data_IF_302026392634
#
_entry.id   IF_302026392634
#
_cell.length_a   1.000
_cell.length_b   1.000
_cell.length_c   1.000
_cell.angle_alpha   90.00
_cell.angle_beta   90.00
_cell.angle_gamma   90.00
#
_symmetry.space_group_name_H-M   'P 1'
#
loop_
_entity.id
_entity.type
_entity.pdbx_description
1 polymer ?
#
# COMPACT_ATOMS: atom_id res chain seq x y z
N UNK A 1 15.81 -20.94 3.43
CA UNK A 1 15.55 -19.96 4.26
C UNK A 1 14.15 -19.54 4.55
N UNK A 2 13.83 -18.86 5.85
CA UNK A 2 12.80 -17.88 6.18
C UNK A 2 12.56 -16.54 5.93
N UNK A 3 11.70 -16.06 5.11
CA UNK A 3 11.40 -14.89 5.03
C UNK A 3 10.01 -14.34 6.16
N UNK A 4 10.36 -12.93 6.82
CA UNK A 4 11.38 -12.36 6.48
C UNK A 4 12.29 -12.19 7.19
N UNK A 5 13.35 -11.81 6.61
CA UNK A 5 14.90 -11.75 7.20
C UNK A 5 15.21 -11.05 8.55
N UNK A 6 15.78 -11.53 9.13
CA UNK A 6 16.56 -10.66 10.65
C UNK A 6 16.63 -8.82 9.84
N UNK A 7 16.33 -8.26 10.95
CA UNK A 7 15.77 -6.89 10.87
C UNK A 7 17.13 -5.75 10.57
N UNK A 8 18.44 -6.37 10.80
CA UNK A 8 19.70 -5.61 11.05
C UNK A 8 20.27 -5.94 9.64
N UNK A 9 20.13 -6.93 8.72
CA UNK A 9 20.84 -7.19 7.68
C UNK A 9 21.23 -5.56 6.47
N UNK A 10 20.46 -5.13 6.64
CA UNK A 10 20.73 -4.01 5.92
C UNK A 10 20.97 -2.79 7.27
N UNK A 11 21.69 -1.52 6.35
CA UNK A 11 22.45 -0.69 7.63
C UNK A 11 20.83 0.75 7.11
N UNK A 12 20.76 1.64 7.86
CA UNK A 12 19.88 2.52 7.45
C UNK A 12 21.12 3.12 6.84
N UNK A 13 20.74 3.90 5.57
CA UNK A 13 21.52 4.09 4.45
C UNK A 13 21.62 5.74 4.25
N UNK A 14 22.59 6.23 4.58
CA UNK A 14 23.02 7.73 4.66
C UNK A 14 23.84 8.37 3.62
N UNK A 15 23.16 8.54 2.33
CA UNK A 15 23.70 9.55 1.26
C UNK A 15 24.33 10.57 1.15
N UNK A 16 25.73 10.83 0.68
CA UNK A 16 25.69 12.12 0.23
C UNK A 16 24.50 13.57 -0.55
N UNK A 17 24.65 14.32 0.30
CA UNK A 17 24.17 15.43 -0.14
C UNK A 17 23.60 15.29 -1.83
N UNK A 18 25.06 15.36 -2.36
CA UNK A 18 25.14 15.64 -4.20
C UNK A 18 24.78 14.28 -4.95
N UNK A 19 24.83 12.70 -4.22
CA UNK A 19 23.97 11.73 -4.53
C UNK A 19 22.39 11.94 -4.67
N UNK A 20 22.04 12.57 -3.34
CA UNK A 20 20.55 12.32 -2.90
C UNK A 20 20.19 13.43 -3.96
N UNK A 21 20.47 14.42 -3.88
CA UNK A 21 20.56 15.32 -4.97
C UNK A 21 20.13 14.93 -6.51
N UNK A 22 21.01 14.12 -6.95
CA UNK A 22 21.18 12.94 -8.17
C UNK A 22 19.86 12.24 -8.35
N UNK A 23 19.97 11.63 -7.11
CA UNK A 23 18.68 10.62 -7.40
C UNK A 23 17.78 11.42 -7.39
N UNK A 24 16.70 12.24 -6.87
CA UNK A 24 15.91 13.32 -7.14
C UNK A 24 15.65 13.71 -8.35
N UNK A 25 17.08 14.35 -8.71
CA UNK A 25 16.63 14.58 -10.09
C UNK A 25 16.58 13.95 -11.20
N UNK A 26 17.07 12.73 -11.48
CA UNK A 26 16.83 11.23 -12.18
C UNK A 26 15.71 10.96 -11.97
N UNK A 27 14.82 10.90 -10.80
CA UNK A 27 13.50 10.25 -10.37
C UNK A 27 12.50 11.12 -10.97
N UNK A 28 12.86 12.49 -10.64
CA UNK A 28 12.09 13.68 -11.70
C UNK A 28 12.25 13.64 -12.98
N UNK A 29 13.26 12.91 -13.84
CA UNK A 29 13.36 13.16 -15.09
C UNK A 29 12.59 11.77 -15.34
N UNK A 30 12.22 10.78 -15.00
CA UNK A 30 11.84 9.65 -15.19
C UNK A 30 9.99 9.84 -15.15
N UNK A 31 9.72 10.72 -14.75
CA UNK A 31 8.06 10.84 -13.57
C UNK A 31 7.86 12.20 -14.58
N UNK A 32 8.64 12.99 -15.48
CA UNK A 32 8.42 13.75 -16.08
C UNK A 32 8.38 13.32 -17.93
N UNK A 33 9.43 12.49 -17.88
CA UNK A 33 9.02 11.61 -19.61
C UNK A 33 7.63 11.05 -19.39
N UNK A 34 7.27 10.25 -18.63
CA UNK A 34 5.95 9.77 -18.62
C UNK A 34 5.07 10.24 -18.59
N UNK A 35 4.81 11.76 -17.76
CA UNK A 35 3.95 11.95 -18.23
C UNK A 35 4.34 12.80 -19.43
N UNK A 36 4.82 12.84 -20.48
CA UNK A 36 4.69 13.53 -21.52
C UNK A 36 4.42 12.42 -22.37
N UNK A 37 4.73 11.35 -22.07
CA UNK A 37 4.15 10.03 -23.08
C UNK A 37 2.76 10.07 -22.47
N UNK A 38 2.47 10.46 -21.70
CA UNK A 38 0.85 10.08 -21.45
C UNK A 38 0.12 11.35 -21.69
N UNK A 39 0.42 12.58 -21.94
CA UNK A 39 -0.09 13.31 -22.63
C UNK A 39 -0.53 13.23 -24.31
N UNK A 40 0.65 12.71 -24.55
CA UNK A 40 0.91 11.89 -25.92
C UNK A 40 -0.62 10.79 -26.46
N UNK A 41 -0.69 10.11 -25.27
CA UNK A 41 -1.54 8.77 -24.89
C UNK A 41 -2.68 9.40 -25.42
N UNK A 42 -2.90 10.89 -24.47
CA UNK A 42 -4.60 11.42 -24.37
C UNK A 42 -4.50 12.14 -25.49
N UNK A 43 -3.71 12.48 -26.04
CA UNK A 43 -4.09 14.06 -27.05
C UNK A 43 -3.89 12.96 -28.79
N UNK A 44 -3.22 12.47 -29.05
CA UNK A 44 -2.76 12.22 -29.99
C UNK A 44 -3.22 10.37 -30.25
N UNK A 45 -2.68 9.69 -29.24
CA UNK A 45 -4.01 8.70 -28.99
C UNK A 45 -4.69 8.46 -28.38
N UNK A 46 -5.75 9.46 -28.48
CA UNK A 46 -7.34 10.16 -28.10
C UNK A 46 -7.23 8.57 -26.83
N UNK A 47 -6.60 8.17 -25.92
CA UNK A 47 -6.74 7.59 -24.95
C UNK A 47 -6.84 6.47 -24.97
N UNK A 48 -6.46 5.57 -26.78
CA UNK A 48 -6.57 4.16 -27.10
C UNK A 48 -5.01 3.20 -27.07
N UNK A 49 -4.86 2.41 -26.57
CA UNK A 49 -3.79 1.35 -26.81
C UNK A 49 -4.04 1.09 -28.19
N UNK A 50 -2.69 1.41 -28.56
CA UNK A 50 -2.38 0.81 -30.00
C UNK A 50 -2.24 -0.52 -29.99
N UNK A 51 -3.23 -1.70 -30.52
CA UNK A 51 -2.79 -2.94 -30.65
C UNK A 51 -2.03 -3.85 -31.59
N UNK A 52 -1.22 -2.69 -32.24
CA UNK A 52 -0.29 -3.27 -33.20
C UNK A 52 0.65 -3.10 -32.49
N UNK A 53 1.18 -2.26 -31.67
CA UNK A 53 2.35 -2.08 -30.87
C UNK A 53 2.14 -3.00 -29.39
N UNK A 54 0.74 -3.08 -28.72
CA UNK A 54 0.85 -3.90 -27.22
C UNK A 54 -0.08 -4.86 -28.08
N UNK A 55 0.60 -5.77 -26.57
CA UNK A 55 -0.46 -7.20 -26.32
C UNK A 55 -1.33 -7.01 -25.29
N UNK A 56 -2.53 -7.25 -25.07
CA UNK A 56 -3.05 -7.43 -24.20
C UNK A 56 -2.36 -8.60 -23.32
N UNK A 57 -2.43 -8.60 -22.28
CA UNK A 57 -2.08 -10.00 -20.88
C UNK A 57 -3.13 -10.12 -20.00
N UNK A 58 -3.51 -8.80 -19.56
CA UNK A 58 -4.84 -9.60 -18.82
C UNK A 58 -5.22 -8.19 -18.42
N UNK A 59 -7.08 -8.35 -17.90
CA UNK A 59 -7.70 -7.29 -17.76
C UNK A 59 -8.79 -8.23 -16.30
N UNK A 60 -8.84 -6.86 -15.29
CA UNK A 60 -9.85 -6.60 -14.77
C UNK A 60 -10.75 -5.83 -14.18
N UNK A 61 -11.82 -5.75 -14.80
CA UNK A 61 -12.58 -4.87 -14.34
C UNK A 61 -12.23 -3.72 -15.75
N UNK A 62 -12.09 -2.28 -14.67
CA UNK A 62 -12.07 -1.33 -15.76
C UNK A 62 -10.33 -0.80 -16.13
N UNK A 63 -9.48 -2.22 -15.58
CA UNK A 63 -8.12 -2.17 -15.79
C UNK A 63 -7.64 -3.18 -16.59
N UNK A 64 -6.76 -2.72 -17.05
CA UNK A 64 -5.86 -3.60 -18.75
C UNK A 64 -4.45 -3.50 -18.51
N UNK A 65 -4.00 -4.41 -18.52
CA UNK A 65 -2.80 -4.83 -18.47
C UNK A 65 -2.09 -5.00 -20.20
N UNK A 66 -0.88 -4.54 -20.60
CA UNK A 66 -0.48 -5.27 -22.13
C UNK A 66 1.31 -5.15 -22.20
N UNK A 67 1.51 -5.64 -22.66
CA UNK A 67 3.35 -6.00 -22.79
C UNK A 67 3.24 -5.49 -24.44
N UNK A 68 4.97 -4.68 -24.39
CA UNK A 68 4.99 -4.29 -25.77
C UNK A 68 5.40 -5.64 -26.90
N UNK A 69 4.78 -5.48 -27.89
CA UNK A 69 4.92 -6.12 -29.14
C UNK A 69 6.32 -5.95 -29.89
N UNK A 70 7.29 -7.30 -30.06
CA UNK A 70 8.24 -7.18 -31.30
C UNK A 70 9.40 -6.48 -31.09
N UNK A 71 10.33 -6.13 -32.19
CA UNK A 71 11.62 -5.33 -32.14
C UNK A 71 11.57 -4.14 -31.68
N UNK A 72 10.87 -3.31 -32.16
CA UNK A 72 10.57 -1.89 -31.29
C UNK A 72 11.06 -2.10 -29.68
N UNK A 73 10.46 -2.64 -29.21
CA UNK A 73 11.09 -2.92 -27.48
C UNK A 73 12.71 -3.15 -27.53
N UNK A 74 13.71 -3.66 -28.73
CA UNK A 74 14.89 -3.36 -28.28
C UNK A 74 15.80 -2.36 -28.98
N UNK A 75 15.20 -1.07 -29.33
CA UNK A 75 15.45 -0.16 -30.18
C UNK A 75 15.70 0.57 -28.62
N UNK A 76 14.68 1.28 -28.40
CA UNK A 76 14.65 1.79 -26.79
C UNK A 76 15.00 1.36 -25.73
N UNK A 77 15.78 0.16 -25.35
CA UNK A 77 16.24 0.25 -24.48
C UNK A 77 17.50 0.25 -24.60
N UNK A 78 17.97 -0.03 -25.43
CA UNK A 78 19.50 0.55 -25.81
C UNK A 78 19.98 1.95 -25.53
N UNK A 79 19.04 2.71 -25.26
CA UNK A 79 19.22 4.11 -24.85
C UNK A 79 18.64 4.34 -23.36
N UNK A 80 18.32 3.20 -22.54
CA UNK A 80 18.17 3.38 -21.01
C UNK A 80 19.47 3.07 -20.09
N UNK A 81 20.66 2.81 -21.20
CA UNK A 81 21.64 1.90 -20.06
C UNK A 81 20.90 0.53 -18.91
N UNK A 82 20.01 0.01 -19.43
CA UNK A 82 19.44 -1.11 -18.75
C UNK A 82 20.01 -2.21 -19.34
N UNK A 83 20.90 -2.38 -19.89
CA UNK A 83 21.60 -4.05 -20.07
C UNK A 83 21.70 -4.70 -19.18
N UNK A 84 21.31 -6.05 -19.20
CA UNK A 84 21.85 -7.22 -18.16
C UNK A 84 23.01 -7.80 -18.39
N UNK A 85 24.29 -7.30 -17.60
CA UNK A 85 25.43 -7.87 -18.23
C UNK A 85 25.59 -9.46 -18.83
N UNK A 86 24.50 -10.44 -17.92
CA UNK A 86 24.63 -11.60 -17.73
C UNK A 86 23.70 -12.45 -18.81
N UNK A 87 22.97 -11.46 -19.71
CA UNK A 87 22.51 -11.86 -20.71
C UNK A 87 22.39 -11.85 -21.67
N UNK A 88 23.31 -10.75 -22.43
CA UNK A 88 23.19 -10.16 -24.01
C UNK A 88 22.20 -9.31 -23.90
N UNK A 89 21.67 -9.87 -25.20
CA UNK A 89 21.05 -8.96 -25.94
C UNK A 89 19.29 -9.30 -25.44
N UNK A 90 19.00 -9.52 -24.32
CA UNK A 90 17.72 -10.17 -24.08
C UNK A 90 17.04 -9.24 -23.76
N UNK A 91 15.84 -8.88 -24.24
CA UNK A 91 14.97 -8.07 -24.50
C UNK A 91 13.92 -7.89 -23.17
N UNK A 92 14.05 -7.03 -22.54
CA UNK A 92 13.22 -7.10 -20.90
C UNK A 92 11.77 -6.50 -21.30
N UNK A 93 10.41 -7.36 -21.54
CA UNK A 93 9.30 -6.41 -22.14
C UNK A 93 9.03 -4.95 -21.16
N UNK A 94 8.37 -4.09 -22.32
CA UNK A 94 7.70 -3.48 -21.60
C UNK A 94 6.33 -3.41 -21.18
N UNK A 95 5.48 -3.17 -20.04
CA UNK A 95 4.40 -2.98 -19.58
C UNK A 95 3.75 -1.57 -19.73
N UNK A 96 2.41 -1.68 -19.98
CA UNK A 96 1.79 -0.53 -19.81
C UNK A 96 0.41 -1.13 -19.39
N UNK A 97 -0.27 -0.27 -18.74
CA UNK A 97 -1.61 -1.22 -17.64
C UNK A 97 -2.39 0.63 -18.07
N UNK A 98 -3.44 0.64 -18.12
CA UNK A 98 -4.35 1.55 -18.63
C UNK A 98 -5.24 1.33 -17.96
N UNK A 99 -6.78 2.47 -17.24
CA UNK A 99 -8.02 1.90 -17.06
C UNK A 99 -8.26 3.02 -16.08
N UNK A 100 -9.71 2.62 -15.25
CA UNK A 100 -9.62 3.44 -14.30
C UNK A 100 -10.42 3.04 -12.86
N UNK A 101 -10.12 3.88 -11.68
CA UNK A 101 -10.51 3.41 -10.14
C UNK A 101 -11.73 3.94 -9.83
N UNK A 102 -12.84 3.49 -8.94
CA UNK A 102 -13.48 4.45 -8.38
C UNK A 102 -13.13 5.03 -7.10
N UNK A 103 -13.33 6.17 -7.14
CA UNK A 103 -12.25 7.01 -6.21
C UNK A 103 -11.73 8.38 -6.21
N UNK A 104 -10.91 9.24 -5.48
CA UNK A 104 -9.89 10.19 -5.45
C UNK A 104 -8.50 9.54 -5.71
N UNK A 105 -7.76 10.62 -6.25
CA UNK A 105 -6.43 10.30 -6.20
C UNK A 105 -6.01 10.68 -5.03
N UNK A 106 -6.75 11.73 -4.39
CA UNK A 106 -6.14 11.83 -2.98
C UNK A 106 -6.17 10.08 -2.29
N UNK A 107 -6.90 9.43 -2.94
CA UNK A 107 -7.55 8.06 -2.08
C UNK A 107 -6.52 7.33 -2.71
N UNK A 108 -5.97 6.97 -4.09
CA UNK A 108 -4.95 6.87 -4.56
C UNK A 108 -3.59 6.86 -3.78
N UNK A 109 -3.28 8.11 -3.65
CA UNK A 109 -1.91 8.55 -3.00
C UNK A 109 -1.71 8.22 -1.79
N UNK A 110 -3.31 8.08 -0.68
CA UNK A 110 -3.48 7.72 0.64
C UNK A 110 -2.49 6.24 0.11
N UNK A 111 -3.46 5.59 0.07
CA UNK A 111 -3.10 3.77 -0.13
C UNK A 111 -2.04 3.51 -0.69
N UNK A 112 -0.81 4.16 -1.32
CA UNK A 112 0.26 4.50 -1.24
C UNK A 112 1.08 3.96 -0.81
N UNK A 113 0.96 4.94 0.80
CA UNK A 113 1.83 5.28 1.46
C UNK A 113 2.32 4.16 2.60
N UNK A 114 3.36 4.11 2.64
CA UNK A 114 4.30 2.79 3.23
C UNK A 114 5.03 3.38 3.95
N UNK A 115 5.61 4.22 5.39
CA UNK A 115 6.68 5.03 5.74
C UNK A 115 7.79 4.41 6.30
N UNK A 116 6.73 3.24 6.69
CA UNK A 116 7.89 2.09 7.61
C UNK A 116 8.11 0.34 6.99
N UNK A 117 8.85 -0.26 7.27
CA UNK A 117 9.21 -1.65 7.02
C UNK A 117 7.49 -2.72 7.34
N UNK A 118 6.96 -2.07 8.49
CA UNK A 118 5.70 -2.53 8.83
C UNK A 118 4.46 -2.26 8.13
N UNK A 119 4.44 -0.63 7.78
CA UNK A 119 3.62 -0.45 6.93
C UNK A 119 3.10 -1.01 5.06
N UNK A 120 4.87 -0.98 5.09
CA UNK A 120 5.24 -1.95 3.72
C UNK A 120 4.35 -3.26 3.77
N UNK A 121 4.47 -3.90 4.86
CA UNK A 121 3.91 -5.33 5.51
C UNK A 121 2.42 -5.74 5.83
N UNK A 122 2.12 -4.55 6.24
CA UNK A 122 0.81 -4.18 6.00
C UNK A 122 -0.31 -3.74 4.74
N UNK A 123 0.50 -3.30 3.94
CA UNK A 123 0.13 -3.41 2.58
C UNK A 123 0.28 -4.13 2.13
N UNK A 124 1.10 -5.13 1.89
CA UNK A 124 1.38 -6.14 1.12
C UNK A 124 0.23 -7.20 1.93
N UNK A 125 -0.22 -6.98 2.17
CA UNK A 125 -1.30 -8.17 3.19
C UNK A 125 -2.62 -7.65 2.66
N UNK A 126 -2.57 -6.60 2.38
CA UNK A 126 -4.34 -6.09 1.77
C UNK A 126 -4.28 -6.13 0.63
N UNK A 127 -3.09 -5.87 -0.28
CA UNK A 127 -3.16 -5.67 -1.93
C UNK A 127 -2.69 -7.07 -2.58
N UNK A 128 -1.96 -8.01 -1.15
CA UNK A 128 -1.99 -9.32 -1.85
C UNK A 128 -0.86 -9.48 -2.71
N UNK A 129 -0.17 -8.84 -2.75
CA UNK A 129 1.30 -8.43 -4.08
C UNK A 129 2.31 -9.40 -4.05
N UNK A 130 2.32 -10.17 -3.21
CA UNK A 130 3.48 -11.53 -3.05
C UNK A 130 4.88 -10.97 -2.13
N UNK A 131 5.00 -10.17 -1.82
CA UNK A 131 6.14 -9.43 -1.32
C UNK A 131 6.31 -10.40 0.15
N UNK A 132 7.61 -10.75 0.52
CA UNK A 132 7.69 -11.64 1.75
C UNK A 132 8.56 -10.87 2.95
N UNK A 133 9.12 -9.89 2.32
CA UNK A 133 10.50 -8.98 3.04
C UNK A 133 10.34 -7.53 2.51
N UNK A 134 10.73 -6.94 3.37
CA UNK A 134 10.32 -5.25 3.39
C UNK A 134 11.39 -4.49 4.11
N UNK A 135 11.79 -3.84 3.52
CA UNK A 135 12.55 -2.54 4.57
C UNK A 135 12.57 -1.27 4.27
N UNK A 136 12.93 -0.30 4.68
CA UNK A 136 13.07 1.00 3.97
C UNK A 136 14.77 1.34 4.43
N UNK A 137 15.51 1.46 3.63
CA UNK A 137 16.77 1.85 3.46
C UNK A 137 17.28 3.30 3.83
N UNK A 138 16.19 3.73 3.11
CA UNK A 138 16.69 5.62 3.31
C UNK A 138 15.40 6.31 2.84
N UNK A 139 15.47 8.02 3.34
CA UNK A 139 14.56 8.61 3.75
C UNK A 139 14.90 10.10 2.94
N UNK A 140 14.97 10.55 1.31
CA UNK A 140 15.13 12.21 1.23
C UNK A 140 14.90 12.81 1.17
N UNK A 141 13.22 12.70 0.71
CA UNK A 141 12.36 13.72 0.72
C UNK A 141 10.98 13.04 2.07
N UNK A 142 10.69 13.64 3.34
CA UNK A 142 10.22 13.62 4.26
C UNK A 142 8.91 14.19 3.94
N UNK A 143 7.74 13.42 3.85
CA UNK A 143 6.55 14.14 3.50
C UNK A 143 5.87 15.08 4.81
N UNK A 144 5.37 16.02 4.35
CA UNK A 144 5.00 17.21 5.82
C UNK A 144 3.58 17.53 5.64
N UNK A 145 2.73 17.94 6.76
CA UNK A 145 1.61 18.39 6.79
C UNK A 145 0.78 19.18 5.73
N UNK A 146 1.73 20.07 4.80
CA UNK A 146 1.41 20.73 3.92
C UNK A 146 1.29 19.80 2.69
N UNK A 147 2.06 19.07 2.64
CA UNK A 147 2.75 18.18 1.57
C UNK A 147 2.82 16.56 1.79
N UNK A 148 1.40 16.09 2.70
CA UNK A 148 1.74 15.01 2.94
C UNK A 148 1.85 13.36 1.93
N UNK A 149 2.07 13.72 0.83
CA UNK A 149 2.06 12.69 -0.22
C UNK A 149 3.15 12.77 -1.26
N UNK A 150 3.93 14.16 -0.81
CA UNK A 150 5.35 14.15 -1.44
C UNK A 150 6.43 13.70 -0.45
N UNK A 151 7.12 12.18 -1.08
CA UNK A 151 8.40 11.65 -0.44
C UNK A 151 9.15 11.02 -1.62
N UNK A 152 10.15 11.15 -0.93
CA UNK A 152 11.50 10.04 -1.61
C UNK A 152 12.19 9.05 -0.99
N UNK A 153 12.01 8.02 -1.01
CA UNK A 153 12.67 7.38 -0.12
C UNK A 153 13.60 6.18 -1.05
N UNK A 154 14.34 5.44 -0.18
CA UNK A 154 15.21 4.27 -0.50
C UNK A 154 14.52 2.84 -0.21
N UNK A 155 14.00 1.96 -0.73
CA UNK A 155 13.58 1.04 -0.20
C UNK A 155 14.00 -0.23 -0.67
N UNK A 156 14.02 -1.66 -0.30
CA UNK A 156 13.96 -2.71 -0.67
C UNK A 156 13.10 -4.16 -0.57
N UNK A 157 12.23 -4.91 -1.39
CA UNK A 157 11.78 -5.72 -1.19
C UNK A 157 12.06 -7.21 -1.72
N UNK A 158 11.15 -8.10 -1.51
CA UNK A 158 11.58 -9.53 -1.63
C UNK A 158 10.28 -10.19 -2.09
N UNK A 159 10.47 -11.07 -3.45
CA UNK A 159 9.23 -11.74 -4.13
C UNK A 159 9.86 -13.23 -3.84
N UNK A 160 8.76 -14.12 -3.45
CA UNK A 160 9.11 -15.14 -4.23
C UNK A 160 9.13 -15.83 -5.64
N UNK A 161 8.70 -14.89 -6.28
CA UNK A 161 8.68 -15.08 -8.12
C UNK A 161 8.41 -16.32 -8.17
N UNK A 162 7.30 -16.87 -8.18
CA UNK A 162 6.45 -18.19 -7.98
C UNK A 162 6.49 -19.17 -7.09
N UNK A 163 5.79 -19.68 -6.57
CA UNK A 163 6.00 -20.72 -5.47
C UNK A 163 6.08 -21.63 -5.58
N UNK A 164 7.30 -22.68 -5.35
CA UNK A 164 7.65 -23.29 -5.72
C UNK A 164 9.06 -23.36 -6.05
N UNK A 165 9.66 -24.99 -5.31
CA UNK A 165 11.56 -24.84 -5.36
C UNK A 165 11.89 -24.53 -6.80
N UNK A 166 11.49 -23.95 -8.22
CA UNK A 166 11.78 -24.04 -9.33
C UNK A 166 12.92 -22.37 -9.44
N UNK A 167 12.28 -21.60 -8.43
CA UNK A 167 12.97 -20.16 -8.86
C UNK A 167 13.66 -19.80 -7.29
N UNK A 168 14.62 -18.75 -7.99
CA UNK A 168 15.73 -18.42 -6.54
C UNK A 168 14.08 -16.87 -6.04
N UNK A 169 14.61 -16.53 -4.91
CA UNK A 169 13.58 -15.44 -4.45
C UNK A 169 14.46 -14.12 -5.32
N UNK A 170 13.46 -13.18 -5.36
CA UNK A 170 13.98 -11.82 -6.00
C UNK A 170 14.12 -10.62 -5.13
N UNK A 171 15.28 -10.16 -4.78
CA UNK A 171 14.87 -8.55 -3.95
C UNK A 171 15.14 -7.53 -5.28
N UNK A 172 14.60 -6.35 -4.70
CA UNK A 172 14.73 -4.99 -5.38
C UNK A 172 15.00 -4.14 -4.53
N UNK A 173 16.22 -3.40 -5.32
CA UNK A 173 16.59 -2.17 -4.28
C UNK A 173 16.04 -1.60 -5.26
N UNK A 174 15.28 -0.24 -4.73
CA UNK A 174 14.54 0.97 -5.47
C UNK A 174 14.41 2.06 -4.58
N UNK A 175 14.59 3.28 -5.69
CA UNK A 175 13.89 4.82 -4.88
C UNK A 175 12.66 4.60 -5.22
N UNK A 176 11.99 5.25 -4.31
CA UNK A 176 10.56 5.03 -4.53
C UNK A 176 10.10 7.02 -4.24
N UNK A 177 9.38 7.22 -5.07
CA UNK A 177 8.57 9.17 -5.02
C UNK A 177 7.36 8.76 -5.50
N UNK A 178 6.56 9.85 -4.73
CA UNK A 178 5.27 9.93 -4.69
C UNK A 178 5.14 11.35 -4.67
N UNK A 179 3.79 11.97 -5.53
CA UNK A 179 3.62 13.68 -5.10
C UNK A 179 2.81 13.73 -6.51
N UNK A 180 2.49 15.31 -6.43
CA UNK A 180 1.57 15.37 -7.19
C UNK A 180 2.50 16.30 -8.42
N UNK A 181 2.29 16.62 -9.83
CA UNK A 181 2.81 17.21 -10.89
C UNK A 181 1.81 17.91 -11.84
N UNK A 182 2.03 18.79 -12.65
CA UNK A 182 0.89 19.13 -13.48
C UNK A 182 0.62 18.97 -14.79
N UNK A 183 -0.21 18.27 -15.67
CA UNK A 183 -0.54 17.85 -16.55
C UNK A 183 -1.79 19.10 -17.66
N UNK A 184 -1.18 19.08 -19.05
CA UNK A 184 -2.58 19.81 -19.72
C UNK A 184 -3.62 18.88 -19.81
N UNK A 185 -4.55 18.61 -19.61
CA UNK A 185 -5.58 17.77 -19.88
C UNK A 185 -5.93 17.80 -21.65
N UNK A 186 -7.19 16.81 -22.36
CA UNK A 186 -7.19 17.02 -23.70
C UNK A 186 -8.34 18.59 -23.82
N UNK A 187 -8.58 19.05 -23.02
CA UNK A 187 -9.72 20.42 -22.98
C UNK A 187 -8.18 21.69 -23.01
N UNK A 188 -7.20 21.18 -22.76
CA UNK A 188 -6.00 22.66 -22.12
C UNK A 188 -6.04 22.68 -21.39
N UNK A 189 -7.02 22.69 -20.24
CA UNK A 189 -6.71 23.48 -18.97
C UNK A 189 -5.72 22.11 -17.43
N UNK A 190 -4.55 22.68 -17.11
CA UNK A 190 -3.82 22.62 -15.73
C UNK A 190 -4.61 21.90 -15.13
N UNK A 191 -4.49 20.83 -14.82
CA UNK A 191 -5.01 19.90 -13.95
C UNK A 191 -3.62 19.15 -12.70
N UNK A 192 -3.82 18.69 -11.39
CA UNK A 192 -3.03 17.99 -10.84
C UNK A 192 -3.46 16.53 -11.22
N UNK A 193 -1.73 15.78 -11.12
CA UNK A 193 -1.67 14.33 -11.90
C UNK A 193 -0.69 14.05 -10.62
N UNK A 194 -1.55 12.97 -10.06
CA UNK A 194 -0.59 12.25 -8.96
C UNK A 194 0.21 11.15 -9.17
N UNK A 195 1.78 10.93 -8.79
CA UNK A 195 2.52 10.42 -9.38
C UNK A 195 2.81 9.34 -8.56
N UNK A 196 3.27 7.59 -9.01
CA UNK A 196 4.03 7.17 -8.13
C UNK A 196 5.65 6.42 -8.71
N UNK A 197 6.65 6.48 -8.65
CA UNK A 197 7.79 5.89 -9.21
C UNK A 197 8.20 5.20 -7.93
N UNK A 198 8.39 3.82 -9.16
CA UNK A 198 9.57 2.90 -8.34
C UNK A 198 10.73 2.51 -9.35
N UNK A 199 11.95 2.98 -9.22
CA UNK A 199 13.18 2.52 -9.76
C UNK A 199 14.46 1.67 -9.34
N UNK A 200 15.27 0.92 -9.43
CA UNK A 200 15.85 0.16 -9.12
C UNK A 200 17.46 1.30 -9.07
N UNK A 201 17.78 1.46 -8.14
CA UNK A 201 19.03 1.92 -8.12
C UNK A 201 20.11 0.79 -7.42
N UNK A 202 21.57 1.43 -7.71
CA UNK A 202 22.36 0.39 -7.10
C UNK A 202 22.79 1.59 -5.72
N UNK A 203 22.67 0.61 -4.39
CA UNK A 203 23.45 1.48 -3.28
C UNK A 203 24.13 0.69 -2.71
N UNK A 204 26.28 0.72 -3.12
CA UNK A 204 26.62 0.07 -1.94
C UNK A 204 26.63 -0.49 -1.10
N UNK A 205 26.36 0.36 -0.52
CA UNK A 205 25.78 -0.41 1.30
C UNK A 205 24.60 -1.29 1.22
N UNK A 206 24.09 -1.80 0.17
CA UNK A 206 23.15 -2.63 0.56
C UNK A 206 23.58 -3.71 -0.52
N UNK A 207 24.65 -5.07 -0.53
CA UNK A 207 25.34 -5.86 -1.09
C UNK A 207 24.04 -6.54 -1.60
N UNK A 208 24.18 -7.56 -2.25
CA UNK A 208 23.53 -8.70 -2.63
C UNK A 208 23.82 -9.97 -1.79
N UNK A 209 22.34 -10.40 -2.00
CA UNK A 209 22.15 -11.18 -0.86
C UNK A 209 22.45 -13.12 -1.27
N UNK A 210 23.60 -12.88 -2.05
CA UNK A 210 23.89 -14.46 -2.97
C UNK A 210 23.92 -15.63 -2.13
N UNK A 211 24.54 -15.24 -0.61
CA UNK A 211 24.92 -16.50 -0.29
C UNK A 211 23.35 -16.76 0.71
N UNK A 212 22.51 -16.37 0.39
CA UNK A 212 21.36 -16.53 0.63
C UNK A 212 20.08 -17.22 -0.50
N UNK A 213 21.05 -17.42 -1.73
CA UNK A 213 20.36 -17.37 -2.88
C UNK A 213 19.33 -16.79 -3.27
N UNK A 214 19.49 -15.34 -3.59
CA UNK A 214 18.35 -14.36 -3.58
C UNK A 214 19.39 -13.85 -5.13
N UNK A 215 18.38 -13.44 -5.88
CA UNK A 215 18.99 -12.41 -7.35
C UNK A 215 18.46 -11.25 -7.13
N UNK A 216 19.43 -10.47 -7.03
CA UNK A 216 19.18 -9.01 -7.34
C UNK A 216 18.25 -8.65 -8.88
N UNK A 217 16.83 -8.07 -8.55
CA UNK A 217 16.12 -7.72 -9.67
C UNK A 217 16.36 -6.73 -9.57
N UNK A 218 16.14 -6.01 -11.11
CA UNK A 218 15.56 -4.23 -11.66
C UNK A 218 14.25 -4.33 -12.15
N UNK A 219 13.58 -3.02 -11.82
CA UNK A 219 12.59 -2.85 -12.36
C UNK A 219 12.65 -0.43 -12.51
N UNK A 220 11.44 -0.19 -13.18
CA UNK A 220 11.47 1.09 -13.07
C UNK A 220 9.54 0.66 -13.32
N UNK A 221 9.30 1.86 -12.91
CA UNK A 221 7.68 1.34 -12.91
C UNK A 221 7.36 2.69 -12.75
N UNK A 222 6.56 3.25 -13.03
CA UNK A 222 5.66 4.60 -12.96
C UNK A 222 4.15 4.96 -13.18
N UNK A 223 3.79 5.30 -12.21
CA UNK A 223 1.76 4.62 -12.38
C UNK A 223 1.53 6.88 -12.70
N UNK A 224 0.42 6.92 -12.92
CA UNK A 224 -0.21 8.41 -12.82
C UNK A 224 -1.47 8.27 -12.58
N UNK A 225 -2.00 8.88 -11.71
CA UNK A 225 -3.05 9.11 -11.44
C UNK A 225 -3.64 10.44 -11.40
N UNK A 226 -5.07 10.55 -12.59
CA UNK A 226 -5.48 11.69 -13.50
C UNK A 226 -6.92 11.72 -12.60
N UNK A 227 -7.76 12.58 -12.17
CA UNK A 227 -9.09 12.56 -11.78
C UNK A 227 -9.76 13.02 -13.08
N UNK A 228 -10.65 11.78 -13.42
CA UNK A 228 -11.35 11.86 -14.37
C UNK A 228 -12.83 12.58 -14.14
N UNK A 229 -13.47 12.62 -13.11
CA UNK A 229 -14.76 12.85 -12.64
C UNK A 229 -14.45 12.71 -11.23
N UNK A 230 -15.58 13.16 -10.45
CA UNK A 230 -15.78 13.29 -9.13
C UNK A 230 -15.40 12.35 -8.12
N UNK A 231 -15.42 10.68 -8.83
CA UNK A 231 -15.57 9.35 -8.53
C UNK A 231 -14.72 8.45 -9.44
N UNK A 232 -14.28 9.07 -10.26
CA UNK A 232 -13.69 8.16 -11.25
C UNK A 232 -12.00 8.57 -11.36
N UNK A 233 -11.19 7.70 -10.98
CA UNK A 233 -9.66 7.90 -11.54
C UNK A 233 -8.41 7.25 -12.80
N UNK A 234 -8.46 8.04 -13.65
CA UNK A 234 -7.94 6.99 -14.82
C UNK A 234 -6.32 7.11 -14.02
N UNK A 235 -5.65 5.65 -14.67
CA UNK A 235 -4.60 5.16 -13.89
C UNK A 235 -4.07 4.17 -15.40
N UNK A 236 -2.54 5.05 -15.41
CA UNK A 236 -1.90 4.75 -16.55
C UNK A 236 -0.29 4.25 -15.90
N UNK A 237 -0.13 3.19 -15.93
CA UNK A 237 1.65 2.84 -15.77
C UNK A 237 2.35 1.82 -17.04
N UNK A 238 3.55 2.52 -16.98
CA UNK A 238 4.80 2.35 -18.30
C UNK A 238 6.02 1.80 -17.29
N UNK A 239 6.26 0.55 -17.80
CA UNK A 239 7.27 0.47 -17.06
C UNK A 239 7.87 -0.81 -17.55
N UNK A 240 9.15 -1.56 -16.56
CA UNK A 240 9.62 -2.95 -16.97
C UNK A 240 9.88 -3.85 -15.52
N UNK A 241 10.12 -4.56 -15.81
CA UNK A 241 10.86 -5.46 -14.62
C UNK A 241 11.66 -6.63 -15.48
N UNK A 242 13.51 -6.74 -15.23
CA UNK A 242 14.03 -7.27 -15.50
C UNK A 242 14.46 -8.37 -14.09
N UNK A 243 14.12 -10.21 -14.04
CA UNK A 243 14.21 -10.68 -12.98
C UNK A 243 15.56 -10.92 -12.70
N UNK A 244 16.56 -10.51 -13.65
CA UNK A 244 17.98 -11.21 -13.93
C UNK A 244 17.97 -12.68 -13.61
N UNK A 245 19.27 -13.13 -13.79
CA UNK A 245 19.48 -14.62 -13.97
C UNK A 245 18.70 -15.19 -14.55
N UNK A 246 18.56 -16.51 -14.26
CA UNK A 246 18.17 -17.35 -15.26
C UNK A 246 16.43 -17.45 -15.11
N UNK A 247 15.42 -16.85 -15.46
CA UNK A 247 13.94 -16.63 -15.08
C UNK A 247 12.93 -17.18 -16.37
N UNK A 248 12.69 -17.60 -16.79
CA UNK A 248 11.93 -17.63 -17.84
C UNK A 248 10.71 -16.63 -18.05
N UNK A 249 10.50 -15.85 -19.29
CA UNK A 249 10.17 -14.73 -19.63
C UNK A 249 8.49 -14.88 -19.02
N UNK A 250 8.05 -16.21 -19.71
CA UNK A 250 6.34 -15.83 -18.97
C UNK A 250 6.46 -16.09 -17.28
N UNK A 251 6.89 -16.72 -16.95
CA UNK A 251 7.08 -16.68 -15.65
C UNK A 251 7.33 -15.18 -14.79
N UNK A 252 8.45 -14.14 -15.65
CA UNK A 252 8.54 -12.99 -15.33
C UNK A 252 7.50 -12.32 -15.28
N UNK A 253 6.44 -12.66 -16.57
CA UNK A 253 5.30 -12.15 -16.95
C UNK A 253 4.56 -12.21 -16.44
N UNK A 254 3.95 -13.49 -15.91
CA UNK A 254 2.91 -13.93 -14.81
C UNK A 254 2.81 -13.14 -13.79
N UNK A 255 3.91 -13.26 -13.04
CA UNK A 255 4.63 -12.62 -11.74
C UNK A 255 4.43 -11.16 -11.73
N UNK A 256 4.46 -9.84 -12.83
CA UNK A 256 4.68 -8.62 -12.66
C UNK A 256 3.04 -8.78 -12.84
N UNK A 257 2.39 -9.78 -13.70
CA UNK A 257 0.93 -9.66 -14.07
C UNK A 257 -0.04 -9.53 -12.51
N UNK A 258 0.52 -10.15 -11.87
CA UNK A 258 -0.54 -10.17 -10.71
C UNK A 258 -0.03 -9.09 -9.65
N UNK A 259 1.18 -8.46 -9.48
CA UNK A 259 1.26 -7.31 -8.97
C UNK A 259 1.00 -6.28 -9.10
N UNK A 260 1.04 -6.08 -10.84
CA UNK A 260 0.04 -4.75 -11.75
C UNK A 260 -1.02 -4.87 -11.22
N UNK A 261 -1.88 -6.14 -11.60
CA UNK A 261 -3.26 -6.49 -10.94
C UNK A 261 -3.80 -6.13 -9.69
N UNK A 262 -2.42 -6.28 -9.23
CA UNK A 262 -2.60 -5.76 -7.53
C UNK A 262 -3.56 -4.69 -7.24
N UNK A 263 -3.04 -3.44 -7.89
CA UNK A 263 -2.58 -2.06 -7.78
C UNK A 263 -4.04 -1.47 -7.33
N UNK A 264 -5.55 -1.70 -8.17
CA UNK A 264 -6.84 -1.21 -7.67
C UNK A 264 -7.11 -1.41 -6.34
N UNK A 265 -6.01 -2.38 -5.65
CA UNK A 265 -6.76 -2.68 -3.65
C UNK A 265 -5.90 -1.79 -3.28
N UNK A 266 -5.12 -0.81 -3.66
CA UNK A 266 -4.23 0.17 -2.85
C UNK A 266 -5.71 1.27 -2.26
N UNK A 267 -6.72 1.09 -2.87
CA UNK A 267 -7.78 1.84 -2.55
C UNK A 267 -8.58 1.40 -1.04
N UNK A 268 -8.21 -0.40 -1.15
CA UNK A 268 -8.49 -0.53 0.43
C UNK A 268 -7.39 -0.09 1.26
N UNK A 269 -6.57 0.08 1.16
CA UNK A 269 -5.29 0.63 2.27
C UNK A 269 -6.03 1.92 2.45
N UNK A 270 -6.62 2.95 1.35
CA UNK A 270 -6.95 3.99 1.52
C UNK A 270 -8.46 3.92 2.42
N UNK A 271 -8.93 3.00 2.22
CA UNK A 271 -10.28 3.00 3.19
C UNK A 271 -9.78 2.56 4.60
N UNK A 272 -8.70 1.92 4.81
CA UNK A 272 -8.64 1.29 6.23
C UNK A 272 -7.57 2.27 7.03
N UNK A 273 -6.92 3.31 6.33
CA UNK A 273 -6.76 4.58 6.72
C UNK A 273 -7.59 5.53 7.45
N UNK A 274 -8.93 5.85 6.21
CA UNK A 274 -9.66 6.61 6.97
C UNK A 274 -10.56 6.09 8.49
N UNK A 275 -10.47 4.66 8.08
CA UNK A 275 -11.41 4.16 9.29
C UNK A 275 -10.57 4.36 10.62
N UNK A 276 -9.34 4.28 10.37
CA UNK A 276 -8.32 3.62 11.40
C UNK A 276 -7.93 5.15 11.82
N UNK A 277 -8.27 6.49 11.28
CA UNK A 277 -8.37 7.41 11.41
C UNK A 277 -9.52 7.91 12.26
N UNK A 278 -10.79 7.23 12.13
CA UNK A 278 -11.65 7.98 12.62
C UNK A 278 -11.71 7.15 14.27
N UNK A 279 -11.12 5.68 14.17
CA UNK A 279 -11.35 5.45 15.35
C UNK A 279 -10.30 5.88 16.56
N UNK A 280 -9.32 6.41 16.08
CA UNK A 280 -8.34 7.16 16.55
C UNK A 280 -8.79 8.06 17.23
N UNK A 281 -9.83 9.03 16.57
CA UNK A 281 -10.64 10.64 16.44
C UNK A 281 -11.68 9.98 17.47
N UNK A 282 -12.08 9.56 17.30
CA UNK A 282 -13.51 9.16 17.86
C UNK A 282 -13.50 9.42 19.46
N UNK A 283 -14.61 10.52 19.61
CA UNK A 283 -14.56 10.45 20.99
C UNK A 283 -15.48 9.41 21.36
N UNK A 284 -15.29 8.99 22.53
CA UNK A 284 -16.40 7.24 23.09
C UNK A 284 -17.05 8.23 23.88
N UNK A 285 -18.51 8.03 22.75
CA UNK A 285 -20.10 7.91 23.99
C UNK A 285 -19.94 8.33 25.27
N UNK A 286 -20.37 9.48 25.82
CA UNK A 286 -20.17 9.46 27.29
C UNK A 286 -21.41 8.14 27.66
N UNK A 287 -22.42 7.80 27.25
CA UNK A 287 -22.53 6.42 27.74
C UNK A 287 -22.82 5.52 26.70
N UNK A 288 -22.34 4.14 27.36
CA UNK A 288 -22.04 2.98 26.33
C UNK A 288 -23.37 2.96 25.98
N UNK A 289 -23.72 2.11 24.55
CA UNK A 289 -25.53 2.38 24.77
C UNK A 289 -25.95 0.69 24.31
N UNK A 290 -24.90 -0.44 25.36
CA UNK A 290 -24.88 -1.45 25.34
C UNK A 290 -26.67 -2.04 26.18
N UNK A 291 -26.98 -1.60 26.54
CA UNK A 291 -28.20 -1.68 27.13
C UNK A 291 -29.38 -1.50 26.47
N UNK A 292 -29.04 -0.76 25.03
CA UNK A 292 -30.11 -0.57 24.30
C UNK A 292 -30.60 -1.35 23.44
N UNK A 293 -31.98 -1.77 23.21
CA UNK A 293 -32.77 -2.82 22.64
C UNK A 293 -32.97 -2.73 21.45
N UNK A 294 -32.77 -1.36 20.80
CA UNK A 294 -33.19 -1.03 19.48
C UNK A 294 -31.98 -0.71 18.41
N UNK A 295 -32.27 -0.48 17.44
CA UNK A 295 -30.61 -0.11 16.38
C UNK A 295 -31.08 1.16 16.62
N UNK A 296 -29.83 2.38 16.35
CA UNK A 296 -29.65 3.37 16.79
C UNK A 296 -29.87 4.12 15.30
N UNK A 297 -29.75 2.86 14.17
CA UNK A 297 -30.12 4.24 12.62
C UNK A 297 -31.26 3.67 12.39
N UNK A 298 -32.22 2.34 12.50
CA UNK A 298 -33.27 2.24 11.95
C UNK A 298 -34.29 2.01 12.71
N UNK A 299 -34.27 2.03 14.21
CA UNK A 299 -34.55 1.73 15.11
C UNK A 299 -35.54 0.73 15.41
N UNK A 300 -35.11 -0.49 15.11
CA UNK A 300 -35.73 -2.46 14.45
C UNK A 300 -35.37 -2.65 15.84
N UNK A 301 -35.58 -3.39 16.70
CA UNK A 301 -35.22 -4.21 17.70
C UNK A 301 -34.24 -5.05 17.25
N UNK A 302 -33.11 -4.89 18.60
CA UNK A 302 -32.38 -5.80 18.26
C UNK A 302 -32.05 -6.73 18.96
N UNK A 303 -32.25 -8.38 18.78
CA UNK A 303 -31.96 -9.04 20.58
C UNK A 303 -30.87 -8.89 21.33
N UNK A 304 -30.87 -9.34 22.25
CA UNK A 304 -29.96 -8.83 23.51
C UNK A 304 -28.76 -9.29 22.75
N UNK A 305 -27.69 -9.08 23.29
CA UNK A 305 -26.04 -9.35 22.22
C UNK A 305 -25.98 -10.71 23.70
N UNK A 306 -25.89 -11.83 23.52
CA UNK A 306 -25.11 -12.93 24.51
C UNK A 306 -23.82 -12.89 24.51
N UNK A 307 -23.07 -13.28 25.94
CA UNK A 307 -21.77 -12.87 25.69
C UNK A 307 -20.82 -13.85 24.68
N UNK A 308 -20.26 -12.43 24.01
CA UNK A 308 -19.71 -12.75 23.25
C UNK A 308 -19.87 -11.94 21.73
N UNK A 309 -21.37 -11.12 21.86
CA UNK A 309 -21.86 -10.40 20.62
C UNK A 309 -21.29 -8.97 20.06
N UNK A 310 -20.12 -8.94 19.85
CA UNK A 310 -19.36 -7.60 19.69
C UNK A 310 -19.74 -6.98 18.63
N UNK A 311 -20.09 -8.04 17.97
CA UNK A 311 -20.31 -7.11 16.29
C UNK A 311 -21.71 -6.62 16.55
N UNK A 312 -22.73 -6.68 17.24
CA UNK A 312 -23.85 -5.66 17.41
C UNK A 312 -23.35 -4.24 17.43
N UNK A 313 -22.24 -3.69 17.92
CA UNK A 313 -21.87 -2.44 18.65
C UNK A 313 -20.95 -1.81 17.43
N UNK A 314 -21.06 -0.72 16.91
CA UNK A 314 -20.16 0.20 15.76
C UNK A 314 -18.81 0.10 16.53
N UNK A 315 -17.16 -0.25 15.93
CA UNK A 315 -16.43 -0.21 16.60
C UNK A 315 -15.62 1.39 16.94
N UNK A 316 -16.63 2.43 15.80
CA UNK A 316 -16.26 3.71 15.82
C UNK A 316 -17.00 4.42 17.00
N UNK A 317 -18.20 4.65 17.01
CA UNK A 317 -19.10 5.61 17.62
C UNK A 317 -19.79 4.40 18.51
N UNK A 318 -19.33 3.55 19.38
CA UNK A 318 -20.26 2.70 19.66
C UNK A 318 -21.38 2.45 20.25
N UNK A 319 -22.24 3.06 19.04
CA UNK A 319 -23.99 2.52 18.54
C UNK A 319 -24.25 0.84 18.66
N UNK A 320 -25.33 0.51 18.99
CA UNK A 320 -25.99 -0.29 18.94
C UNK A 320 -26.36 -0.49 17.62
N UNK A 321 -26.16 -1.65 16.64
CA UNK A 321 -26.73 -1.70 15.23
C UNK A 321 -27.07 -3.07 14.93
N UNK A 322 -28.54 -3.21 14.21
CA UNK A 322 -29.33 -4.70 13.66
C UNK A 322 -27.78 -4.93 12.23
N UNK A 323 -27.99 -5.83 12.01
CA UNK A 323 -27.15 -6.66 11.04
C UNK A 323 -27.58 -6.07 9.69
N UNK A 324 -28.41 -5.38 9.43
CA UNK A 324 -28.74 -4.97 7.89
C UNK A 324 -28.02 -2.98 7.80
N UNK A 325 -27.82 -2.67 9.17
CA UNK A 325 -27.47 -1.41 9.30
C UNK A 325 -25.93 -1.15 9.32
N UNK A 326 -25.02 -2.94 9.86
CA UNK A 326 -23.67 -3.12 9.79
C UNK A 326 -22.96 -3.34 8.79
N UNK A 327 -21.82 -2.75 8.65
CA UNK A 327 -20.90 -3.31 7.55
C UNK A 327 -19.75 -4.09 8.00
N UNK A 328 -19.44 -5.23 7.54
CA UNK A 328 -18.13 -5.49 8.41
C UNK A 328 -16.82 -5.12 7.90
N UNK A 329 -16.02 -4.06 8.03
CA UNK A 329 -14.55 -4.27 7.19
C UNK A 329 -13.54 -5.25 7.82
N UNK A 330 -13.06 -5.72 6.83
CA UNK A 330 -11.35 -6.35 7.24
C UNK A 330 -10.67 -5.76 7.32
N UNK A 331 -10.17 -5.72 8.24
CA UNK A 331 -8.44 -5.02 8.94
C UNK A 331 -7.42 -5.68 8.83
N UNK A 332 -6.22 -5.41 8.64
CA UNK A 332 -5.14 -6.38 8.98
C UNK A 332 -4.47 -5.75 9.97
N UNK A 333 -3.70 -6.44 10.90
CA UNK A 333 -3.09 -5.77 12.09
C UNK A 333 -1.59 -7.03 11.99
N UNK A 334 -0.54 -6.59 12.53
CA UNK A 334 0.85 -7.36 12.97
C UNK A 334 0.37 -7.94 14.28
N UNK A 335 0.72 -9.66 14.26
CA UNK A 335 0.07 -10.13 15.09
C UNK A 335 1.50 -9.62 15.82
N UNK A 336 0.90 -9.44 17.45
CA UNK A 336 1.56 -8.85 18.93
C UNK A 336 2.35 -10.90 19.30
N UNK A 337 2.01 -11.63 18.79
CA UNK A 337 2.38 -13.07 19.40
C UNK A 337 3.11 -13.92 18.39
N UNK A 338 3.11 -13.48 17.47
CA UNK A 338 3.97 -14.07 16.29
C UNK A 338 4.29 -13.48 15.05
N UNK A 339 5.47 -13.48 14.29
CA UNK A 339 5.88 -12.64 13.06
C UNK A 339 4.39 -13.26 12.30
N UNK A 340 4.46 -12.42 11.76
CA UNK A 340 3.22 -12.04 10.48
C UNK A 340 2.07 -11.18 10.82
N UNK A 341 0.96 -11.04 9.75
CA UNK A 341 0.03 -10.32 9.70
C UNK A 341 -1.30 -11.20 10.06
N UNK A 342 -2.37 -10.54 11.07
CA UNK A 342 -3.42 -11.21 11.44
C UNK A 342 -4.47 -10.77 10.78
N UNK A 343 -5.54 -10.87 10.11
CA UNK A 343 -7.02 -10.03 10.09
C UNK A 343 -7.87 -10.43 10.17
N UNK A 344 -8.97 -9.21 10.78
CA UNK A 344 -9.79 -9.23 11.73
C UNK A 344 -11.05 -8.33 10.91
N UNK A 345 -12.09 -9.40 11.32
CA UNK A 345 -13.94 -8.22 10.81
C UNK A 345 -13.97 -7.47 11.97
N UNK A 346 -14.34 -6.20 11.33
CA UNK A 346 -14.58 -5.23 12.36
C UNK A 346 -16.16 -4.81 12.12
N UNK A 347 -17.21 -4.53 12.66
CA UNK A 347 -18.08 -3.67 12.37
C UNK A 347 -18.35 -2.62 12.69
N UNK A 348 -18.53 -1.81 11.86
CA UNK A 348 -18.89 -0.30 11.73
C UNK A 348 -20.17 -0.32 11.10
N UNK A 349 -20.88 0.92 11.59
CA UNK A 349 -22.32 1.63 11.26
C UNK A 349 -21.70 2.18 10.02
N UNK A 350 -23.37 1.99 8.81
CA UNK A 350 -23.17 2.79 7.93
C UNK A 350 -23.01 3.97 7.98
N UNK A 351 -23.55 4.88 8.94
CA UNK A 351 -23.19 6.25 9.14
C UNK A 351 -21.72 6.63 9.44
N UNK A 352 -21.00 6.03 10.10
CA UNK A 352 -19.14 5.74 10.24
C UNK A 352 -18.75 5.27 9.03
N UNK A 353 -19.27 4.23 7.91
CA UNK A 353 -18.84 3.51 7.05
C UNK A 353 -18.65 5.19 5.90
N UNK A 354 -19.91 6.01 6.00
CA UNK A 354 -19.84 6.59 4.82
C UNK A 354 -19.31 7.72 5.54
N UNK A 355 -19.15 8.34 7.08
CA UNK A 355 -18.37 9.53 7.35
C UNK A 355 -16.26 8.95 7.30
N UNK A 356 -16.47 7.99 6.98
CA UNK A 356 -15.10 7.80 6.67
C UNK A 356 -14.69 7.76 5.03
N UNK A 357 -15.62 7.30 4.40
CA UNK A 357 -15.74 7.11 2.88
C UNK A 357 -15.03 8.73 1.95
N UNK A 358 -15.97 9.71 3.48
CA UNK A 358 -16.39 11.19 2.95
C UNK A 358 -14.88 11.97 3.61
N UNK A 359 -13.91 11.25 4.59
CA UNK A 359 -12.54 11.98 5.16
C UNK A 359 -12.04 12.33 3.97
N UNK A 360 -11.23 13.66 3.86
CA UNK A 360 -10.03 14.16 2.74
C UNK A 360 -8.86 13.32 3.53
N UNK A 361 -8.65 12.52 2.15
CA UNK A 361 -7.62 11.77 1.94
C UNK A 361 -5.92 12.61 2.28
N UNK A 362 -5.74 13.76 2.14
CA UNK A 362 -4.96 14.70 2.61
C UNK A 362 -5.30 15.36 4.37
N UNK A 363 -6.18 15.40 4.75
CA UNK A 363 -6.44 15.28 6.06
C UNK A 363 -5.49 14.29 6.86
N UNK A 364 -6.12 13.28 6.40
CA UNK A 364 -5.88 11.65 7.33
C UNK A 364 -4.30 11.68 6.97
N UNK A 365 -3.66 11.99 5.78
CA UNK A 365 -2.22 11.61 5.57
C UNK A 365 -1.71 12.49 6.60
N UNK A 366 -1.84 14.34 6.53
CA UNK A 366 -1.34 15.34 7.14
C UNK A 366 -1.56 15.59 8.66
N UNK A 367 -2.15 14.73 9.36
CA UNK A 367 -1.76 13.90 10.86
C UNK A 367 -1.38 12.77 11.03
N UNK A 368 -0.99 11.90 10.18
CA UNK A 368 -0.50 10.89 10.00
C UNK A 368 1.44 11.39 9.65
N UNK A 369 1.55 12.20 9.08
CA UNK A 369 2.86 12.30 9.59
C UNK A 369 3.16 13.43 10.69
N UNK A 370 2.44 14.41 11.02
CA UNK A 370 2.39 14.93 12.62
C UNK A 370 2.15 13.82 13.64
N UNK A 371 1.99 12.71 13.55
CA UNK A 371 1.79 11.84 14.60
C UNK A 371 3.17 10.72 14.59
N UNK A 372 3.98 10.55 13.33
CA UNK A 372 5.24 10.31 13.27
C UNK A 372 6.23 11.21 13.91
N UNK A 373 5.89 12.45 13.70
CA UNK A 373 6.79 13.66 14.20
C UNK A 373 7.05 13.65 15.59
N UNK A 374 5.86 13.32 16.43
CA UNK A 374 5.43 13.48 17.78
C UNK A 374 5.84 11.68 18.44
N UNK A 375 5.74 10.87 17.67
CA UNK A 375 6.55 9.60 17.95
C UNK A 375 7.59 9.37 18.17
N UNK A 376 8.99 10.08 17.90
CA UNK A 376 9.92 9.21 18.28
C UNK A 376 10.46 8.85 19.49
N UNK A 377 9.15 8.42 20.07
CA UNK A 377 9.32 7.18 21.20
C UNK A 377 9.06 5.71 20.90
N UNK A 378 10.04 4.60 21.17
CA UNK A 378 10.24 3.32 20.73
C UNK A 378 8.84 2.77 19.79
N UNK A 379 9.06 2.69 19.13
CA UNK A 379 8.48 1.71 17.53
C UNK A 379 6.69 1.12 18.79
N UNK A 380 6.13 2.11 18.87
CA UNK A 380 4.29 1.95 18.84
C UNK A 380 3.77 1.64 17.80
N UNK A 381 3.32 1.04 16.74
CA UNK A 381 2.81 1.11 15.34
C UNK A 381 1.12 2.04 15.24
N UNK A 382 1.69 3.08 15.36
CA UNK A 382 0.34 3.88 15.05
C UNK A 382 -0.58 3.69 13.69
N UNK A 383 0.10 3.08 13.26
CA UNK A 383 -1.01 2.40 11.77
C UNK A 383 -1.97 1.68 12.02
N UNK A 384 -2.39 0.73 12.76
CA UNK A 384 -3.52 0.10 13.06
C UNK A 384 -3.67 -0.58 14.63
N UNK A 385 -4.24 -0.12 14.81
CA UNK A 385 -4.84 -0.24 16.43
C UNK A 385 -4.16 -1.09 17.47
N UNK A 386 -4.05 0.22 18.74
CA UNK A 386 -4.15 -0.04 20.15
C UNK A 386 -5.52 0.13 20.25
N UNK A 387 -6.91 -0.28 20.23
CA UNK A 387 -7.81 -0.37 21.28
C UNK A 387 -7.46 -1.41 21.92
N UNK A 388 -7.10 -1.57 23.04
CA UNK A 388 -6.60 -2.86 24.02
C UNK A 388 -8.40 -2.29 24.40
N UNK A 389 -8.98 -3.43 24.23
CA UNK A 389 -9.95 -3.80 24.60
C UNK A 389 -9.69 -4.69 26.28
N UNK A 390 -8.82 -3.65 26.96
CA UNK A 390 -8.42 -3.98 28.51
C UNK A 390 -10.08 -4.66 28.81
N UNK A 391 -10.65 -5.15 28.80
CA UNK A 391 -11.63 -6.10 29.73
C UNK A 391 -10.75 -5.71 30.93
N UNK A 392 -11.74 -4.87 31.59
CA UNK A 392 -12.09 -4.49 32.84
C UNK A 392 -12.48 -5.51 33.49
N UNK A 393 -12.00 -6.31 34.16
CA UNK A 393 -12.02 -7.38 34.81
C UNK A 393 -11.79 -6.82 36.44
N UNK A 394 -13.46 -6.10 36.69
CA UNK A 394 -13.59 -5.68 38.06
C UNK A 394 -13.47 -7.54 38.76
N UNK A 395 -12.16 -6.94 39.42
CA UNK A 395 -12.09 -8.17 40.92
C UNK A 395 -13.45 -8.03 41.71
N UNK A 396 -14.30 -8.88 41.64
CA UNK A 396 -15.15 -8.87 42.86
C UNK A 396 -14.19 -9.81 44.01
N UNK A 397 -13.74 -8.77 44.92
CA UNK A 397 -12.75 -9.77 46.00
C UNK A 397 -14.28 -10.19 47.11
N UNK A 398 -14.18 -11.43 46.83
CA UNK A 398 -14.78 -12.19 47.81
C UNK A 398 -14.05 -12.42 48.91
N UNK A 399 -14.28 -11.66 50.28
CA UNK A 399 -13.63 -11.52 51.42
C UNK A 399 -13.67 -13.26 52.15
N UNK A 400 -13.56 -14.36 52.45
CA UNK A 400 -13.60 -15.65 53.22
C UNK A 400 -13.16 -14.64 54.51
N UNK A 401 -14.17 -14.78 55.06
CA UNK A 401 -13.78 -15.21 56.60
C UNK A 401 -13.66 -16.61 56.81
N UNK A 402 -11.77 -16.31 57.67
CA UNK A 402 -11.78 -17.55 58.46
C UNK A 402 -12.80 -17.97 59.62
N UNK A 403 -13.23 -18.84 59.34
CA UNK A 403 -13.54 -19.57 61.06
C UNK A 403 -12.97 -20.55 61.36
N UNK A 404 -11.88 -20.27 62.71
CA UNK A 404 -11.57 -21.06 63.38
C UNK A 404 -12.51 -21.27 64.24
N UNK A 405 -12.35 -22.91 64.27
CA UNK A 405 -12.58 -24.12 65.29
C UNK A 405 -11.82 -24.92 65.68
N UNK A 406 -10.50 -24.84 66.56
CA UNK A 406 -9.82 -25.97 67.45
C UNK A 406 -11.20 -27.25 67.95
N UNK A 407 -10.08 -28.59 67.56
CA UNK A 407 -9.90 -29.46 68.75
C UNK A 407 -11.63 -30.11 68.96
N UNK A 408 -10.75 -31.84 69.40
CA UNK A 408 -9.69 -31.78 69.96
C UNK A 408 -9.13 -33.12 69.43
#
# INVERSE_FOLDING_TARGET
>A
MKFPLPRNIFPTVELPLDEAEALEAYATSVVRETRDYYHTFLTTGRGQVDTSQWKKLNQQDKFTLYKQRGAAAAERRSASGLRDPQRGNEVVPLMLAVGSLDGTVEDCMLGLRTPTGRSMQLKSAVVEDGYVDWAVLTQLVKPTPSQPFHEISGGRKAHPFFVGTVMRVRDIVYLETTGFITIKGPDGRKQPLGYHLKHSVDLPEVRELTEFNVVRAKLSYCYLYRQRSEREVDVFLRGFVCAMGEAPESLVVSTVTEIVMSIPKNLACAKMYKLAYLLKHASPPVKSQRGCKVCSLCNRTVKPAALGDIHKICCVCCARVCAGCRVAHKMVKISPYKPGVISEKMAVCGRCTRAAAELSASLVAAHSVRDADVESLPEHDVLLWNVDVSSSNSQSSSAHSNNDRNTP
#
